data_IF_699792415952
#
_entry.id   IF_699792415952
#
_cell.length_a   1.000
_cell.length_b   1.000
_cell.length_c   1.000
_cell.angle_alpha   90.00
_cell.angle_beta   90.00
_cell.angle_gamma   90.00
#
_symmetry.space_group_name_H-M   'P 1'
#
loop_
_entity.id
_entity.type
_entity.pdbx_description
1 polymer ?
#
# COMPACT_ATOMS: atom_id res chain seq x y z
N UNK A 1 3.30 17.26 -37.94
CA UNK A 1 3.01 15.88 -37.18
C UNK A 1 4.08 16.53 -35.69
N UNK A 2 3.46 16.81 -34.42
CA UNK A 2 4.29 16.66 -33.49
C UNK A 2 5.77 15.63 -33.01
N UNK A 3 6.48 16.06 -33.07
CA UNK A 3 7.53 15.23 -32.10
C UNK A 3 7.35 14.20 -31.41
N UNK A 4 7.32 12.90 -31.85
CA UNK A 4 7.02 12.29 -30.56
C UNK A 4 8.23 11.69 -29.39
N UNK A 5 7.96 12.42 -28.05
CA UNK A 5 9.24 12.58 -27.20
C UNK A 5 9.14 11.18 -26.48
N UNK A 6 10.12 10.34 -26.94
CA UNK A 6 9.93 9.61 -25.59
C UNK A 6 10.85 9.54 -24.56
N UNK A 7 9.89 8.96 -23.36
CA UNK A 7 10.73 9.49 -21.86
C UNK A 7 10.89 8.06 -21.13
N UNK A 8 12.20 7.83 -20.02
CA UNK A 8 12.56 6.89 -19.54
C UNK A 8 10.87 6.01 -19.09
N UNK A 9 10.35 6.53 -18.20
CA UNK A 9 9.13 5.80 -17.40
C UNK A 9 7.75 6.60 -17.42
N UNK A 10 7.04 5.34 -17.23
CA UNK A 10 5.36 6.13 -16.95
C UNK A 10 5.21 5.26 -15.84
N UNK A 11 4.54 6.22 -14.56
CA UNK A 11 3.93 5.39 -13.24
C UNK A 11 2.43 5.04 -12.93
N UNK A 12 2.22 3.92 -12.67
CA UNK A 12 1.05 4.16 -12.59
C UNK A 12 0.54 3.55 -10.83
N UNK A 13 -0.25 4.94 -10.40
CA UNK A 13 -0.33 5.11 -8.83
C UNK A 13 -1.73 5.24 -8.52
N UNK A 14 -2.33 3.38 -7.61
CA UNK A 14 -3.84 3.18 -6.90
C UNK A 14 -4.06 4.02 -5.81
N UNK A 15 -2.30 3.92 -4.87
CA UNK A 15 -3.00 4.38 -3.35
C UNK A 15 -1.70 5.27 -3.04
N UNK A 16 -1.99 6.08 -1.92
CA UNK A 16 -0.70 6.80 -1.54
C UNK A 16 0.38 5.70 -0.91
N UNK A 17 0.50 4.72 -0.79
CA UNK A 17 2.06 4.43 -0.39
C UNK A 17 3.05 3.79 -2.06
N UNK A 18 1.65 3.93 -3.04
CA UNK A 18 2.33 3.18 -4.04
C UNK A 18 3.07 4.79 -4.87
N UNK A 19 2.10 5.86 -4.62
CA UNK A 19 2.85 7.16 -4.92
C UNK A 19 4.32 7.08 -4.30
N UNK A 20 4.19 7.16 -3.18
CA UNK A 20 5.80 7.13 -2.16
C UNK A 20 6.66 6.45 -2.61
N UNK A 21 6.93 4.85 -3.15
CA UNK A 21 7.14 4.48 -4.15
C UNK A 21 7.71 4.69 -5.41
N UNK A 22 6.58 5.07 -5.71
CA UNK A 22 7.11 6.12 -7.54
C UNK A 22 8.05 6.87 -7.21
N UNK A 23 7.57 7.75 -6.46
CA UNK A 23 8.76 9.07 -5.83
C UNK A 23 9.97 8.22 -5.58
N UNK A 24 10.30 7.26 -4.90
CA UNK A 24 11.57 6.81 -4.98
C UNK A 24 12.02 6.51 -5.71
N UNK A 25 11.67 5.41 -6.45
CA UNK A 25 12.17 4.80 -8.01
C UNK A 25 12.14 6.12 -9.08
N UNK A 26 11.32 7.24 -9.45
CA UNK A 26 11.56 8.13 -10.35
C UNK A 26 12.83 8.92 -9.47
N UNK A 27 13.07 9.42 -8.32
CA UNK A 27 14.26 10.21 -7.92
C UNK A 27 15.54 9.40 -7.76
N UNK A 28 15.37 7.88 -7.33
CA UNK A 28 16.65 7.01 -7.21
C UNK A 28 17.35 7.08 -8.53
N UNK A 29 16.25 6.67 -9.78
CA UNK A 29 16.92 6.38 -10.78
C UNK A 29 17.06 7.17 -11.65
N UNK A 30 16.70 8.50 -11.13
CA UNK A 30 17.14 9.49 -12.24
C UNK A 30 16.74 10.00 -13.27
N UNK A 31 15.34 9.08 -13.69
CA UNK A 31 14.28 9.23 -15.09
C UNK A 31 13.82 9.80 -15.27
N UNK A 32 13.47 10.09 -16.67
CA UNK A 32 12.78 11.07 -17.24
C UNK A 32 10.97 10.94 -16.78
N UNK A 33 10.49 11.03 -16.30
CA UNK A 33 9.09 10.19 -15.82
C UNK A 33 7.76 10.97 -16.23
N UNK A 34 6.68 10.33 -16.35
CA UNK A 34 5.28 10.82 -15.79
C UNK A 34 4.69 9.70 -14.82
N UNK A 35 3.65 10.46 -13.91
CA UNK A 35 2.84 9.69 -13.19
C UNK A 35 1.69 10.05 -13.39
N UNK A 36 0.65 8.59 -13.22
CA UNK A 36 -0.49 8.32 -13.74
C UNK A 36 -1.53 8.14 -12.36
N UNK A 37 -2.25 8.59 -11.79
CA UNK A 37 -2.89 9.27 -10.82
C UNK A 37 -4.54 8.19 -10.93
N UNK A 38 -4.68 6.71 -10.18
CA UNK A 38 -6.09 5.84 -10.33
C UNK A 38 -7.02 6.57 -9.41
N UNK A 39 -8.27 7.08 -10.19
CA UNK A 39 -9.26 7.64 -9.28
C UNK A 39 -9.52 7.24 -8.01
N UNK A 40 -8.93 6.04 -7.93
CA UNK A 40 -9.34 4.87 -6.79
C UNK A 40 -8.13 5.33 -5.72
N UNK A 41 -7.59 6.26 -5.90
CA UNK A 41 -6.41 6.85 -5.40
C UNK A 41 -7.15 7.83 -4.48
N UNK A 42 -8.20 7.99 -3.48
CA UNK A 42 -9.04 9.27 -2.39
C UNK A 42 -8.11 10.44 -2.26
N UNK A 43 -9.00 11.96 -2.40
CA UNK A 43 -8.00 12.80 -2.41
C UNK A 43 -7.14 13.09 -3.18
N UNK A 44 -6.93 12.70 -4.08
CA UNK A 44 -6.06 12.57 -5.06
C UNK A 44 -5.53 14.22 -5.86
N UNK A 45 -6.59 15.11 -5.75
CA UNK A 45 -6.68 16.58 -6.18
C UNK A 45 -5.39 17.44 -5.12
N UNK A 46 -5.41 17.07 -3.81
CA UNK A 46 -4.78 17.68 -3.41
C UNK A 46 -3.37 17.47 -3.48
N UNK A 47 -3.13 15.56 -3.46
CA UNK A 47 -1.84 14.99 -4.01
C UNK A 47 -1.42 15.25 -4.86
N UNK A 48 -2.34 15.54 -6.45
CA UNK A 48 -1.70 16.07 -7.40
C UNK A 48 -1.24 17.27 -7.59
N UNK A 49 -1.88 18.23 -7.10
CA UNK A 49 -1.58 19.59 -6.44
C UNK A 49 0.23 19.69 -6.12
N UNK A 50 0.30 19.25 -5.24
CA UNK A 50 1.49 19.09 -4.45
C UNK A 50 2.67 18.53 -5.41
N UNK A 51 1.95 17.38 -5.61
CA UNK A 51 3.58 16.59 -6.77
C UNK A 51 3.76 17.14 -7.69
N UNK A 52 2.79 17.88 -8.45
CA UNK A 52 3.14 18.87 -9.67
C UNK A 52 4.57 19.98 -9.14
N UNK A 53 4.40 20.78 -8.05
CA UNK A 53 4.94 21.66 -7.03
C UNK A 53 6.79 20.82 -6.95
N UNK A 54 6.55 19.28 -6.86
CA UNK A 54 8.30 18.31 -6.46
C UNK A 54 8.89 18.69 -7.37
N UNK A 55 8.44 18.62 -8.96
CA UNK A 55 9.43 18.44 -10.24
C UNK A 55 9.81 17.08 -10.37
N UNK A 56 9.39 15.88 -9.70
CA UNK A 56 9.82 14.52 -9.66
C UNK A 56 9.47 13.95 -10.65
N UNK A 57 8.44 14.42 -11.13
CA UNK A 57 7.80 13.78 -12.65
C UNK A 57 7.33 15.37 -13.62
N UNK A 58 7.48 14.84 -14.72
CA UNK A 58 7.64 16.06 -15.84
C UNK A 58 6.10 16.31 -16.01
N UNK A 59 4.98 15.38 -15.99
CA UNK A 59 3.93 15.30 -16.11
C UNK A 59 2.99 14.29 -14.71
N UNK A 60 1.85 14.81 -14.54
CA UNK A 60 1.05 14.56 -13.48
C UNK A 60 -0.32 14.77 -13.85
N UNK A 61 -0.63 13.41 -14.34
CA UNK A 61 -2.16 12.97 -15.04
C UNK A 61 -3.01 12.62 -14.00
N UNK A 62 -4.13 12.95 -14.21
CA UNK A 62 -5.47 12.55 -12.94
C UNK A 62 -6.06 11.60 -14.15
N UNK A 63 -6.19 9.95 -14.34
CA UNK A 63 -6.80 9.36 -15.08
C UNK A 63 -8.15 9.87 -14.85
N UNK A 64 -9.25 9.68 -13.92
CA UNK A 64 -10.14 9.68 -13.62
C UNK A 64 -10.71 11.16 -14.30
N UNK A 65 -9.86 11.99 -14.17
CA UNK A 65 -10.34 13.15 -15.01
C UNK A 65 -10.14 13.42 -16.76
N UNK A 66 -9.16 12.69 -16.75
CA UNK A 66 -8.68 12.65 -18.28
C UNK A 66 -8.79 11.78 -19.47
N UNK A 67 -9.25 10.51 -18.98
CA UNK A 67 -10.12 9.52 -19.51
C UNK A 67 -11.95 9.01 -19.52
N UNK A 68 -12.14 9.33 -20.42
CA UNK A 68 -13.43 8.31 -20.00
C UNK A 68 -14.09 7.03 -19.59
N UNK A 69 -13.19 6.75 -18.90
CA UNK A 69 -12.80 5.08 -18.53
C UNK A 69 -13.33 5.06 -17.44
N UNK A 70 -13.38 5.72 -16.43
CA UNK A 70 -14.00 6.27 -14.81
C UNK A 70 -15.54 6.19 -15.35
N UNK A 71 -15.93 7.02 -16.15
CA UNK A 71 -17.27 7.46 -16.21
C UNK A 71 -18.29 5.96 -16.80
N UNK A 72 -17.62 5.25 -17.36
CA UNK A 72 -17.59 3.78 -18.30
C UNK A 72 -18.01 2.81 -17.35
N UNK A 73 -16.96 2.44 -16.51
CA UNK A 73 -16.63 1.56 -15.02
C UNK A 73 -18.33 1.65 -14.25
N UNK A 74 -18.17 3.27 -13.73
CA UNK A 74 -19.49 3.59 -13.10
C UNK A 74 -20.89 3.48 -13.13
N UNK A 75 -21.13 3.48 -14.43
CA UNK A 75 -22.50 2.99 -14.75
C UNK A 75 -23.19 1.84 -14.10
N UNK A 76 -24.34 2.46 -13.35
CA UNK A 76 -24.50 1.09 -12.72
C UNK A 76 -25.43 -0.22 -13.93
N UNK A 77 -26.00 -0.17 -14.72
CA UNK A 77 -26.33 -1.11 -15.91
C UNK A 77 -24.79 -1.74 -15.79
N UNK A 78 -25.21 -3.15 -15.97
CA UNK A 78 -24.12 -3.84 -16.32
C UNK A 78 -24.09 -3.89 -18.07
N UNK A 79 -24.96 -3.75 -18.57
CA UNK A 79 -25.31 -4.01 -20.45
C UNK A 79 -24.72 -2.52 -20.70
N UNK A 80 -25.07 -1.55 -20.57
CA UNK A 80 -24.75 -0.58 -20.42
C UNK A 80 -23.28 -0.38 -20.27
N UNK A 81 -22.68 -0.66 -18.88
CA UNK A 81 -21.21 -0.60 -18.74
C UNK A 81 -20.60 -1.04 -19.81
N UNK A 82 -20.65 -2.29 -19.59
CA UNK A 82 -20.19 -3.04 -21.04
C UNK A 82 -19.89 -2.80 -22.45
N UNK A 83 -21.10 -2.36 -22.92
CA UNK A 83 -20.75 -1.70 -24.06
C UNK A 83 -20.35 -0.23 -24.49
N UNK A 84 -20.27 0.67 -23.11
CA UNK A 84 -19.44 1.71 -22.77
C UNK A 84 -17.94 1.41 -22.59
N UNK A 85 -17.26 0.00 -21.92
CA UNK A 85 -15.89 -0.25 -21.91
C UNK A 85 -15.76 -0.85 -23.73
N UNK A 86 -16.59 -0.98 -23.51
CA UNK A 86 -16.39 -2.16 -25.65
C UNK A 86 -15.82 -0.47 -26.67
N UNK A 87 -16.89 0.07 -25.85
CA UNK A 87 -16.52 1.56 -27.28
C UNK A 87 -15.21 1.91 -26.70
N UNK A 88 -14.50 2.17 -25.42
CA UNK A 88 -13.56 2.27 -25.15
C UNK A 88 -12.02 1.75 -25.68
N UNK A 89 -12.16 0.62 -25.62
CA UNK A 89 -11.54 -0.45 -26.23
C UNK A 89 -11.36 -0.34 -27.46
N UNK A 90 -12.72 0.15 -28.52
CA UNK A 90 -12.46 -0.05 -30.24
C UNK A 90 -12.09 1.96 -30.18
N UNK A 91 -11.80 2.76 -29.34
CA UNK A 91 -11.58 3.66 -29.42
C UNK A 91 -10.36 4.05 -28.58
N UNK A 92 -9.71 3.56 -27.96
CA UNK A 92 -8.56 3.32 -27.41
C UNK A 92 -7.34 4.56 -27.62
N UNK A 93 -6.83 4.71 -28.79
CA UNK A 93 -6.11 6.39 -29.58
C UNK A 93 -6.77 7.11 -29.04
N UNK A 94 -8.23 7.50 -29.03
CA UNK A 94 -9.22 8.78 -28.78
C UNK A 94 -9.27 8.86 -27.03
N UNK A 95 -9.45 7.63 -26.46
CA UNK A 95 -9.70 7.95 -24.68
C UNK A 95 -8.28 8.19 -24.33
N UNK A 96 -7.29 7.98 -24.67
CA UNK A 96 -5.93 8.40 -24.69
C UNK A 96 -5.19 9.72 -24.84
N UNK A 97 -5.82 9.78 -25.79
CA UNK A 97 -5.15 11.13 -26.49
C UNK A 97 -5.10 12.18 -25.73
N UNK A 98 -5.30 12.76 -25.04
CA UNK A 98 -5.28 13.52 -23.98
C UNK A 98 -4.18 13.33 -22.93
N UNK A 99 -4.72 12.22 -22.45
CA UNK A 99 -3.78 12.08 -21.09
C UNK A 99 -2.13 11.60 -21.53
N UNK A 100 -1.96 10.76 -22.63
CA UNK A 100 -0.36 10.45 -23.18
C UNK A 100 -0.23 11.32 -24.28
N UNK A 101 -1.16 11.92 -24.82
CA UNK A 101 -0.72 12.94 -25.76
C UNK A 101 0.57 12.82 -26.87
N UNK A 102 0.65 11.21 -27.08
CA UNK A 102 1.49 10.61 -28.18
C UNK A 102 3.05 10.48 -27.30
N UNK A 103 3.04 11.04 -26.20
CA UNK A 103 3.81 10.61 -25.83
C UNK A 103 4.40 8.33 -25.62
N UNK A 104 5.91 8.22 -25.92
CA UNK A 104 6.05 6.87 -25.59
C UNK A 104 7.10 6.71 -24.45
N UNK A 105 6.96 5.51 -23.98
CA UNK A 105 7.83 5.23 -22.12
C UNK A 105 8.83 4.00 -22.57
N UNK A 106 10.11 3.84 -22.47
CA UNK A 106 11.02 2.33 -22.38
C UNK A 106 10.10 1.64 -21.28
N UNK A 107 9.69 2.44 -20.40
CA UNK A 107 9.67 1.71 -18.93
C UNK A 107 7.68 1.81 -18.65
N UNK A 108 6.97 1.05 -18.19
CA UNK A 108 5.94 1.09 -17.67
C UNK A 108 5.82 0.78 -16.08
N UNK A 109 6.10 1.35 -15.06
CA UNK A 109 5.73 0.87 -13.98
C UNK A 109 4.32 0.67 -13.10
N UNK A 110 4.25 -0.49 -12.83
CA UNK A 110 3.02 -0.46 -11.99
C UNK A 110 3.19 -1.22 -10.91
N UNK A 111 1.86 -1.56 -9.55
CA UNK A 111 2.07 -2.34 -8.44
C UNK A 111 1.57 -3.79 -9.01
N UNK A 112 0.59 -3.68 -9.87
CA UNK A 112 -0.58 -4.92 -10.20
C UNK A 112 -0.99 -4.73 -11.84
N UNK A 113 -2.27 -5.76 -11.79
CA UNK A 113 -2.38 -5.41 -12.71
C UNK A 113 -3.71 -4.78 -12.67
N UNK A 114 -3.62 -3.65 -12.52
CA UNK A 114 -5.12 -2.20 -12.39
C UNK A 114 -5.69 -2.74 -13.60
N UNK A 115 -7.15 -1.76 -14.05
CA UNK A 115 -8.03 -1.96 -14.93
C UNK A 115 -7.87 -0.82 -15.91
N UNK A 116 -6.73 0.19 -15.29
CA UNK A 116 -6.15 1.74 -15.80
C UNK A 116 -4.39 0.74 -16.58
N UNK A 117 -3.91 0.02 -15.75
CA UNK A 117 -2.80 -0.73 -16.55
C UNK A 117 -2.97 -1.43 -17.58
N UNK A 118 -3.88 -2.19 -18.09
CA UNK A 118 -4.78 -3.06 -19.12
C UNK A 118 -4.76 -2.03 -19.83
N UNK A 119 -5.87 -1.17 -19.94
CA UNK A 119 -5.96 0.10 -20.77
C UNK A 119 -4.98 1.03 -21.32
N UNK A 120 -4.16 0.83 -20.46
CA UNK A 120 -2.78 1.62 -20.92
C UNK A 120 -1.89 0.95 -21.93
N UNK A 121 -2.01 -0.75 -21.38
CA UNK A 121 -0.96 -1.19 -22.26
C UNK A 121 -2.04 -1.55 -24.08
N UNK A 122 -3.51 -1.37 -23.63
CA UNK A 122 -4.01 -1.57 -24.94
C UNK A 122 -3.76 -0.36 -25.54
N UNK A 123 -3.68 0.51 -25.08
CA UNK A 123 -3.21 1.71 -26.07
C UNK A 123 -2.20 1.56 -26.63
N UNK A 124 -0.76 1.29 -25.73
CA UNK A 124 0.39 1.61 -26.27
C UNK A 124 0.68 0.43 -27.19
N UNK A 125 -0.16 -1.06 -27.42
CA UNK A 125 -0.15 -1.57 -28.82
C UNK A 125 -0.57 -0.99 -29.85
N UNK A 126 -2.12 -0.25 -29.14
CA UNK A 126 -2.60 0.56 -30.45
C UNK A 126 -1.80 1.35 -31.14
N UNK A 127 -0.85 2.24 -30.73
CA UNK A 127 0.36 2.67 -31.10
C UNK A 127 1.81 2.38 -31.46
N UNK A 128 1.53 1.36 -31.28
CA UNK A 128 2.88 0.14 -32.02
C UNK A 128 4.31 0.66 -30.92
N UNK A 129 4.24 0.37 -29.14
CA UNK A 129 4.98 0.68 -28.68
C UNK A 129 4.89 -0.59 -27.63
N UNK A 130 5.84 -0.80 -27.31
CA UNK A 130 6.11 -1.89 -26.25
C UNK A 130 6.83 -1.55 -24.85
N UNK A 131 6.29 -1.23 -24.01
CA UNK A 131 7.17 -0.43 -22.84
C UNK A 131 7.39 -1.57 -22.15
N UNK A 132 8.75 -2.22 -21.39
CA UNK A 132 8.86 -3.05 -20.50
C UNK A 132 8.49 -2.65 -19.59
N UNK A 133 7.65 -3.79 -19.21
CA UNK A 133 6.79 -3.51 -17.86
C UNK A 133 7.34 -4.39 -16.50
N UNK A 134 7.30 -3.05 -15.70
CA UNK A 134 8.14 -2.98 -14.08
C UNK A 134 6.84 -2.59 -13.48
N UNK A 135 7.28 -4.26 -12.31
CA UNK A 135 6.52 -4.06 -11.22
C UNK A 135 7.23 -3.30 -9.72
N UNK A 136 6.56 -2.74 -9.32
CA UNK A 136 7.22 -1.93 -7.54
C UNK A 136 6.24 -2.40 -6.37
N UNK A 137 6.74 -2.23 -5.52
CA UNK A 137 6.22 -2.88 -4.17
C UNK A 137 5.05 -2.06 -3.46
N UNK A 138 3.77 -2.70 -3.24
CA UNK A 138 2.40 -2.49 -3.23
C UNK A 138 1.99 -3.07 -1.63
N UNK A 139 3.03 -3.61 -0.80
CA UNK A 139 3.40 -4.07 0.64
C UNK A 139 3.07 -5.51 0.14
N UNK A 140 1.98 -5.79 1.35
CA UNK A 140 2.03 -7.82 1.50
C UNK A 140 1.35 -8.02 0.23
N UNK A 141 0.66 -7.65 -0.49
CA UNK A 141 0.29 -8.27 -1.87
C UNK A 141 1.59 -8.49 -2.77
N UNK A 142 2.77 -7.72 -2.36
CA UNK A 142 4.05 -8.18 -3.23
C UNK A 142 4.23 -9.07 -3.05
N UNK A 143 4.19 -9.80 -2.18
CA UNK A 143 5.42 -11.10 -1.41
C UNK A 143 4.04 -12.15 -0.86
N UNK A 144 2.79 -11.84 -1.12
CA UNK A 144 1.95 -13.32 -0.41
C UNK A 144 0.86 -13.73 -1.87
N UNK A 145 0.83 -12.63 -3.02
CA UNK A 145 0.30 -12.88 -3.77
C UNK A 145 1.06 -12.68 -5.14
N UNK A 146 2.26 -12.98 -5.73
CA UNK A 146 3.21 -12.77 -7.07
C UNK A 146 2.81 -13.23 -8.42
N UNK A 147 1.29 -14.22 -8.50
CA UNK A 147 0.65 -14.24 -9.45
C UNK A 147 -0.19 -12.95 -10.38
N UNK A 148 -0.73 -11.69 -9.59
CA UNK A 148 -1.32 -10.69 -9.30
C UNK A 148 -0.25 -9.52 -10.13
N UNK A 149 1.14 -10.03 -9.97
CA UNK A 149 2.32 -9.41 -11.00
C UNK A 149 3.06 -10.00 -11.65
N UNK A 150 2.27 -10.44 -12.84
CA UNK A 150 2.99 -11.30 -14.17
C UNK A 150 2.20 -10.66 -15.05
N UNK A 151 2.90 -9.68 -16.03
CA UNK A 151 2.05 -8.93 -16.96
C UNK A 151 1.43 -10.12 -17.75
N UNK A 152 -0.04 -9.92 -18.31
CA UNK A 152 -0.51 -10.83 -19.35
C UNK A 152 0.02 -10.89 -20.29
N UNK A 153 -0.05 -12.28 -20.49
CA UNK A 153 1.23 -12.58 -21.84
C UNK A 153 0.62 -11.94 -23.03
N UNK A 154 -0.34 -11.15 -23.33
CA UNK A 154 -0.67 -10.43 -24.70
C UNK A 154 0.15 -9.54 -24.54
N UNK A 155 0.20 -9.07 -23.70
CA UNK A 155 1.31 -7.50 -23.15
C UNK A 155 2.73 -8.01 -23.74
N UNK A 156 3.02 -8.85 -23.59
CA UNK A 156 4.65 -9.41 -22.79
C UNK A 156 5.15 -10.47 -23.86
N UNK A 157 6.42 -10.61 -24.17
CA UNK A 157 6.79 -11.89 -24.82
C UNK A 157 6.54 -13.07 -23.92
N UNK A 158 6.71 -14.63 -24.29
CA UNK A 158 5.96 -15.76 -23.31
C UNK A 158 8.05 -15.62 -22.54
N UNK A 159 8.80 -15.37 -23.21
CA UNK A 159 10.38 -15.15 -22.49
C UNK A 159 10.84 -13.88 -22.21
N UNK A 160 10.20 -13.19 -22.17
CA UNK A 160 10.25 -11.82 -20.98
C UNK A 160 10.21 -12.04 -19.47
N UNK A 161 11.28 -11.47 -19.31
CA UNK A 161 12.11 -11.59 -17.72
C UNK A 161 10.73 -10.23 -17.02
N UNK A 162 10.38 -10.28 -16.38
CA UNK A 162 9.51 -9.76 -15.01
C UNK A 162 10.20 -9.14 -14.20
N UNK A 163 10.65 -7.99 -14.16
CA UNK A 163 11.34 -6.73 -13.55
C UNK A 163 10.25 -6.53 -12.39
N UNK A 164 10.99 -6.66 -10.98
CA UNK A 164 10.27 -6.43 -9.81
C UNK A 164 11.04 -5.62 -8.78
N UNK A 165 11.17 -4.16 -8.42
CA UNK A 165 11.46 -3.54 -7.30
C UNK A 165 10.68 -3.80 -5.72
N UNK A 166 11.24 -4.23 -5.26
CA UNK A 166 10.69 -4.79 -3.90
C UNK A 166 11.58 -4.17 -2.49
N UNK A 167 10.89 -3.54 -1.57
CA UNK A 167 11.38 -3.03 -0.53
C UNK A 167 12.20 -4.09 0.39
N UNK A 168 11.57 -5.91 0.18
CA UNK A 168 12.62 -6.41 1.15
C UNK A 168 12.32 -7.64 -0.19
N UNK A 169 13.36 -8.10 -0.77
CA UNK A 169 13.81 -8.95 -2.11
C UNK A 169 13.93 -10.38 -1.20
N UNK A 170 14.34 -10.46 0.01
CA UNK A 170 14.62 -11.39 1.11
C UNK A 170 13.54 -12.41 1.17
N UNK A 171 12.68 -11.35 1.62
CA UNK A 171 10.96 -12.18 2.13
C UNK A 171 10.32 -12.33 1.09
N UNK A 172 10.22 -11.95 -0.11
CA UNK A 172 10.27 -12.28 -1.21
C UNK A 172 10.61 -13.68 -1.76
N UNK A 173 11.93 -13.60 -1.58
CA UNK A 173 12.44 -15.11 -2.36
C UNK A 173 12.38 -15.79 -0.96
N UNK A 174 11.89 -15.87 0.40
CA UNK A 174 11.61 -16.61 1.74
C UNK A 174 10.31 -16.95 1.05
N UNK A 175 9.21 -16.37 0.35
CA UNK A 175 7.83 -16.94 0.88
C UNK A 175 7.76 -17.15 -0.52
N UNK A 176 8.37 -16.94 -1.86
CA UNK A 176 8.28 -17.47 -2.95
C UNK A 176 8.90 -18.19 -3.90
N UNK A 177 10.39 -18.12 -3.54
CA UNK A 177 11.48 -19.29 -4.14
C UNK A 177 11.96 -18.19 -5.20
N UNK A 178 13.07 -18.64 -5.63
CA UNK A 178 13.55 -18.25 -6.79
C UNK A 178 12.83 -18.60 -7.91
N UNK A 179 12.51 -17.85 -8.97
CA UNK A 179 12.04 -17.99 -10.33
C UNK A 179 12.77 -17.29 -11.81
N UNK A 180 13.41 -17.98 -12.34
CA UNK A 180 14.47 -17.46 -13.60
C UNK A 180 13.83 -16.65 -14.64
N UNK A 181 12.55 -16.56 -14.52
CA UNK A 181 12.06 -15.35 -15.36
C UNK A 181 11.30 -14.19 -14.62
N UNK A 182 11.48 -14.22 -13.32
CA UNK A 182 11.83 -12.50 -12.36
C UNK A 182 13.30 -12.32 -12.25
N UNK A 183 13.47 -11.08 -11.95
CA UNK A 183 14.44 -9.93 -11.85
C UNK A 183 14.02 -9.02 -10.68
N UNK A 184 14.19 -9.86 -9.53
CA UNK A 184 14.10 -8.66 -8.16
C UNK A 184 15.10 -7.97 -7.45
N UNK A 185 14.80 -6.64 -7.86
CA UNK A 185 15.83 -5.88 -7.81
C UNK A 185 15.34 -5.15 -6.32
N UNK A 186 15.66 -4.60 -4.84
CA UNK A 186 15.77 -3.73 -4.05
C UNK A 186 15.21 -2.38 -4.30
N UNK A 187 14.47 -2.05 -3.69
CA UNK A 187 13.25 -0.69 -4.11
C UNK A 187 14.44 0.01 -3.12
N UNK A 188 15.13 1.05 -3.34
CA UNK A 188 15.35 2.12 -2.09
C UNK A 188 14.63 2.42 -0.94
N UNK A 189 15.08 2.38 0.33
CA UNK A 189 14.36 3.05 1.41
C UNK A 189 13.55 4.28 1.62
N UNK A 190 12.71 4.58 1.49
CA UNK A 190 12.32 6.13 1.62
C UNK A 190 12.52 7.32 2.08
N UNK A 191 13.19 6.77 3.40
CA UNK A 191 14.45 7.94 4.21
C UNK A 191 16.17 8.12 3.79
N UNK A 192 16.26 6.63 2.75
CA UNK A 192 17.76 6.94 2.52
C UNK A 192 18.13 8.36 1.42
N UNK A 193 17.17 8.99 0.96
CA UNK A 193 17.65 10.35 0.00
C UNK A 193 16.61 11.14 -0.09
N UNK A 194 17.35 12.64 0.66
CA UNK A 194 16.79 13.40 1.02
C UNK A 194 16.13 14.11 -0.03
N UNK A 195 16.05 13.32 -1.03
CA UNK A 195 15.28 14.14 -2.69
C UNK A 195 14.01 13.77 -2.52
N UNK A 196 14.31 12.76 -1.79
CA UNK A 196 12.61 11.52 -2.07
C UNK A 196 12.17 12.11 -0.75
N UNK A 197 12.55 12.10 0.52
CA UNK A 197 12.14 12.72 1.61
C UNK A 197 11.75 13.86 1.57
N UNK A 198 12.27 14.78 0.77
CA UNK A 198 11.69 16.36 0.82
C UNK A 198 10.41 16.27 -0.17
N UNK A 199 10.50 15.50 -1.28
CA UNK A 199 9.27 15.43 -1.90
C UNK A 199 7.97 14.68 -1.45
N UNK A 200 8.31 13.78 -0.42
CA UNK A 200 7.20 12.90 -0.08
C UNK A 200 6.33 14.34 1.31
N UNK A 201 7.65 14.53 2.29
CA UNK A 201 7.11 15.69 2.82
C UNK A 201 6.00 16.86 2.05
N UNK A 202 6.58 17.46 1.07
CA UNK A 202 5.94 18.45 0.47
C UNK A 202 4.57 17.48 -0.06
N UNK A 203 4.34 16.57 -0.97
CA UNK A 203 3.40 15.87 -1.50
C UNK A 203 2.25 15.41 -0.07
N UNK A 204 2.77 15.25 0.92
CA UNK A 204 1.76 14.65 1.90
C UNK A 204 1.80 15.28 3.24
N UNK A 205 2.53 16.96 3.32
CA UNK A 205 2.44 17.86 4.35
C UNK A 205 2.77 16.96 5.49
N UNK A 206 3.66 16.41 5.58
CA UNK A 206 3.98 15.29 6.29
C UNK A 206 4.31 16.31 8.17
N UNK A 207 4.66 17.58 7.51
CA UNK A 207 4.87 18.76 8.99
C UNK A 207 3.23 18.88 9.62
N UNK A 208 2.38 18.22 9.02
CA UNK A 208 0.87 18.66 9.45
C UNK A 208 0.46 17.48 10.23
N UNK A 209 1.17 16.42 9.77
CA UNK A 209 0.52 15.00 10.48
C UNK A 209 0.52 14.95 11.77
N UNK A 210 -0.43 14.38 12.99
CA UNK A 210 -0.63 14.29 14.32
C UNK A 210 0.58 13.42 14.42
N UNK A 211 1.53 13.50 15.34
CA UNK A 211 2.29 13.04 15.85
C UNK A 211 1.63 11.66 17.07
N UNK A 212 2.00 10.56 16.84
CA UNK A 212 1.44 9.37 18.03
C UNK A 212 2.70 9.34 19.64
N UNK A 213 2.37 10.43 20.20
CA UNK A 213 2.63 10.19 21.44
C UNK A 213 2.51 9.16 22.24
N UNK A 214 1.42 8.71 22.11
CA UNK A 214 1.04 6.73 22.84
C UNK A 214 1.75 6.15 22.72
N UNK A 215 2.09 5.22 24.12
CA UNK A 215 2.98 3.92 24.21
C UNK A 215 2.74 2.40 23.39
N UNK A 216 1.25 3.15 23.35
CA UNK A 216 0.48 1.76 22.59
C UNK A 216 -0.22 2.45 21.40
N UNK A 217 -0.41 1.76 20.31
CA UNK A 217 -1.21 2.21 18.94
C UNK A 217 -2.19 0.93 18.57
N UNK A 218 -3.58 1.00 18.27
CA UNK A 218 -4.19 -0.55 18.37
C UNK A 218 -4.32 0.60 16.32
N UNK A 219 -4.11 -0.63 15.14
CA UNK A 219 -4.28 -0.25 13.95
C UNK A 219 -5.86 -1.04 13.91
N UNK A 220 -6.82 -0.69 14.15
CA UNK A 220 -7.90 -1.39 13.61
C UNK A 220 -8.47 -1.88 12.41
N UNK A 221 -9.33 -2.37 12.21
CA UNK A 221 -10.14 -3.38 11.17
C UNK A 221 -11.30 -3.06 10.54
N UNK A 222 -11.70 -3.15 9.69
CA UNK A 222 -13.22 -3.21 9.26
C UNK A 222 -13.41 -4.41 9.77
N UNK A 223 -14.30 -3.97 11.41
CA UNK A 223 -15.29 -5.57 11.91
C UNK A 223 -16.28 -6.29 11.18
N UNK A 224 -17.19 -5.66 10.13
CA UNK A 224 -18.28 -6.14 9.79
C UNK A 224 -18.09 -6.81 8.34
N UNK A 225 -16.08 -6.34 7.80
CA UNK A 225 -16.10 -6.87 6.53
C UNK A 225 -15.70 -8.19 7.48
N UNK A 226 -14.55 -8.52 7.96
CA UNK A 226 -13.48 -9.27 8.53
C UNK A 226 -14.47 -10.68 9.74
N UNK A 227 -15.11 -10.38 9.93
CA UNK A 227 -15.73 -11.19 11.46
C UNK A 227 -17.08 -11.03 11.13
N UNK A 228 -17.82 -12.59 11.89
CA UNK A 228 -19.24 -12.17 11.97
C UNK A 228 -19.60 -11.71 13.58
N UNK A 229 -20.73 -11.02 13.73
CA UNK A 229 -21.32 -9.99 14.48
C UNK A 229 -20.82 -10.39 15.78
N UNK A 230 -21.05 -12.16 16.20
CA UNK A 230 -20.28 -12.09 17.48
C UNK A 230 -18.72 -12.49 17.62
N UNK A 231 -18.27 -12.99 16.53
CA UNK A 231 -16.80 -12.34 16.56
C UNK A 231 -16.35 -11.13 16.79
N UNK A 232 -16.58 -9.63 16.40
CA UNK A 232 -16.93 -8.80 16.00
C UNK A 232 -16.75 -8.16 17.32
N UNK A 233 -18.14 -8.35 18.26
CA UNK A 233 -18.39 -7.67 19.75
C UNK A 233 -17.20 -8.46 20.37
N UNK A 234 -16.71 -10.14 20.31
CA UNK A 234 -15.63 -10.39 21.50
C UNK A 234 -14.41 -9.82 21.09
N UNK A 235 -14.42 -9.44 19.85
CA UNK A 235 -12.93 -8.47 19.17
C UNK A 235 -12.57 -6.97 19.71
N UNK A 236 -14.01 -6.50 19.72
CA UNK A 236 -14.11 -5.25 20.48
C UNK A 236 -14.19 -4.91 22.27
N UNK A 237 -14.87 -5.83 22.84
CA UNK A 237 -14.75 -6.20 24.10
C UNK A 237 -13.47 -6.42 24.75
N UNK A 238 -12.73 -7.10 24.08
CA UNK A 238 -10.60 -7.41 23.93
C UNK A 238 -10.22 -6.18 23.73
N UNK A 239 -10.45 -5.21 23.42
CA UNK A 239 -9.77 -4.24 22.80
C UNK A 239 -9.95 -3.38 24.16
N UNK A 240 -11.62 -3.25 23.76
CA UNK A 240 -11.90 -2.19 25.55
C UNK A 240 -10.93 -2.53 26.59
N UNK A 241 -11.22 -3.99 26.94
CA UNK A 241 -10.28 -4.40 28.22
C UNK A 241 -8.92 -4.21 27.47
N UNK A 242 -8.32 -4.59 27.00
CA UNK A 242 -7.14 -3.53 26.65
C UNK A 242 -6.33 -2.31 27.13
N UNK A 243 -7.44 -1.49 26.33
CA UNK A 243 -7.16 0.09 26.56
C UNK A 243 -7.72 0.34 28.22
N UNK A 244 -8.03 -0.31 28.79
CA UNK A 244 -8.35 0.06 30.55
C UNK A 244 -7.76 -0.48 30.88
N UNK A 245 -6.61 -1.50 30.94
CA UNK A 245 -5.32 -2.20 31.63
C UNK A 245 -4.67 -1.13 31.35
N UNK A 246 -4.49 -1.13 29.97
CA UNK A 246 -3.30 0.00 29.84
C UNK A 246 -3.18 1.38 29.82
N UNK A 247 -4.68 1.62 30.31
CA UNK A 247 -4.94 3.30 30.57
C UNK A 247 -5.44 3.92 28.81
N UNK A 248 -6.47 4.55 29.11
CA UNK A 248 -7.25 4.96 27.74
C UNK A 248 -6.52 6.08 27.35
N UNK A 249 -5.45 7.24 28.04
CA UNK A 249 -4.68 8.21 27.68
C UNK A 249 -3.38 7.26 27.05
N UNK A 250 -3.58 6.34 27.30
CA UNK A 250 -1.56 5.52 26.79
C UNK A 250 -2.09 4.50 25.49
N UNK A 251 -3.42 4.79 24.83
CA UNK A 251 -3.42 3.60 23.50
C UNK A 251 -4.31 5.38 22.52
N UNK A 252 -3.51 4.78 21.68
CA UNK A 252 -3.78 5.84 20.52
C UNK A 252 -4.65 4.66 19.61
N UNK A 253 -5.74 5.16 19.21
CA UNK A 253 -6.63 3.92 18.11
C UNK A 253 -6.56 4.45 17.10
N UNK A 254 -6.04 3.73 15.97
CA UNK A 254 -6.48 4.08 14.21
C UNK A 254 -6.96 3.31 13.63
N UNK A 255 -8.06 4.07 13.38
CA UNK A 255 -9.69 3.54 12.63
C UNK A 255 -9.24 3.42 11.41
N UNK A 256 -9.68 2.11 10.83
CA UNK A 256 -9.60 1.73 9.45
C UNK A 256 -10.12 2.96 8.62
N UNK A 257 -9.32 3.72 7.61
CA UNK A 257 -10.19 4.50 7.03
C UNK A 257 -11.79 4.63 6.11
N UNK A 258 -12.68 3.54 6.36
CA UNK A 258 -13.10 3.02 5.86
C UNK A 258 -14.85 2.69 6.58
N UNK A 259 -13.93 2.53 7.71
CA UNK A 259 -14.62 2.37 9.08
C UNK A 259 -15.18 3.89 9.58
N UNK A 260 -16.82 4.21 9.85
CA UNK A 260 -17.29 5.26 9.91
C UNK A 260 -18.45 4.63 11.48
N UNK A 261 -17.83 3.70 12.03
CA UNK A 261 -18.80 3.29 13.19
C UNK A 261 -18.15 3.90 14.76
N UNK A 262 -19.13 4.17 15.53
CA UNK A 262 -18.80 4.68 16.95
C UNK A 262 -18.24 4.14 17.64
N UNK A 263 -17.76 3.18 17.55
CA UNK A 263 -17.17 2.31 18.55
C UNK A 263 -15.98 2.58 19.53
N UNK A 264 -15.59 3.55 18.88
CA UNK A 264 -14.36 3.67 19.52
C UNK A 264 -14.75 5.37 20.77
N UNK A 265 -16.08 5.97 20.65
CA UNK A 265 -16.56 6.64 21.30
C UNK A 265 -16.25 6.60 22.69
N UNK A 266 -15.90 8.06 23.08
CA UNK A 266 -14.65 7.78 24.27
C UNK A 266 -13.36 7.75 24.65
N UNK A 267 -12.86 7.28 23.49
CA UNK A 267 -11.35 6.73 23.52
C UNK A 267 -10.21 7.38 22.62
N UNK A 268 -9.07 7.36 22.78
CA UNK A 268 -8.51 8.55 22.49
C UNK A 268 -7.99 8.09 20.52
N UNK A 269 -8.77 8.73 19.73
CA UNK A 269 -8.79 8.45 18.32
C UNK A 269 -8.00 9.06 17.28
N UNK A 270 -6.81 8.22 16.71
CA UNK A 270 -6.03 9.31 15.71
C UNK A 270 -7.18 9.85 15.20
N UNK A 271 -6.61 11.23 15.13
CA UNK A 271 -7.45 12.32 14.33
C UNK A 271 -7.94 12.66 12.80
N UNK A 272 -7.05 11.62 12.32
CA UNK A 272 -7.21 11.46 10.80
C UNK A 272 -7.11 10.34 10.49
N UNK A 273 -8.09 9.30 10.15
CA UNK A 273 -8.09 7.77 9.74
C UNK A 273 -7.28 7.91 8.48
N UNK A 274 -7.48 8.85 7.47
CA UNK A 274 -7.25 8.88 6.12
C UNK A 274 -5.40 8.72 5.77
N UNK A 275 -4.83 9.10 6.72
CA UNK A 275 -3.39 9.23 7.00
C UNK A 275 -2.67 7.97 6.86
N UNK A 276 -1.96 7.72 5.67
CA UNK A 276 -1.32 6.21 5.83
C UNK A 276 -0.66 6.02 7.02
N UNK A 277 -0.53 4.55 7.42
CA UNK A 277 0.43 4.54 8.37
C UNK A 277 2.13 4.67 8.19
N UNK A 278 2.79 4.29 6.69
CA UNK A 278 3.54 4.81 6.38
C UNK A 278 4.32 6.05 6.84
N UNK A 279 3.59 7.08 6.76
CA UNK A 279 3.53 8.65 7.15
C UNK A 279 3.70 8.23 8.26
N UNK A 280 2.77 8.31 9.54
CA UNK A 280 3.04 7.80 11.12
C UNK A 280 4.13 7.26 11.04
N UNK A 281 4.90 6.01 10.83
CA UNK A 281 5.98 5.17 10.57
C UNK A 281 7.36 6.58 10.78
N UNK A 282 6.99 7.38 9.37
CA UNK A 282 8.03 8.16 9.33
C UNK A 282 7.89 9.74 10.40
N UNK A 283 6.70 9.90 10.89
CA UNK A 283 6.31 11.14 12.06
C UNK A 283 6.35 10.18 13.42
N UNK A 284 6.55 9.38 13.50
CA UNK A 284 6.42 9.21 15.06
C UNK A 284 7.70 7.94 15.31
N UNK A 285 7.92 8.03 16.58
CA UNK A 285 9.00 6.97 17.29
C UNK A 285 8.15 5.95 17.42
N UNK A 286 7.99 5.17 16.39
CA UNK A 286 7.17 3.69 15.60
C UNK A 286 8.06 2.29 16.82
N UNK A 287 9.28 3.06 16.74
CA UNK A 287 10.10 1.75 17.11
C UNK A 287 10.04 1.27 18.54
N UNK A 288 9.59 2.62 19.41
CA UNK A 288 9.51 2.20 21.21
C UNK A 288 7.65 1.43 21.32
N UNK A 289 7.11 1.86 20.19
CA UNK A 289 5.40 1.46 20.32
C UNK A 289 5.30 0.03 20.39
N UNK A 290 3.91 -0.14 21.25
CA UNK A 290 3.25 -1.38 20.70
C UNK A 290 2.40 -1.35 20.07
N UNK A 291 2.64 -2.00 18.86
CA UNK A 291 1.49 -1.89 17.67
C UNK A 291 0.38 -3.31 18.20
N UNK A 292 -1.00 -3.05 18.15
CA UNK A 292 -1.75 -4.15 18.03
C UNK A 292 -2.80 -4.07 17.07
N UNK A 293 -3.47 -5.11 16.37
CA UNK A 293 -4.06 -5.62 15.01
C UNK A 293 -4.65 -6.79 15.24
N UNK A 294 -5.35 -6.80 14.22
CA UNK A 294 -6.47 -8.35 14.17
C UNK A 294 -5.05 -9.07 12.92
N UNK A 295 -4.86 -8.03 12.07
CA UNK A 295 -4.19 -9.12 10.58
C UNK A 295 -3.66 -8.04 9.80
N UNK A 296 -3.61 -6.31 10.69
CA UNK A 296 -3.07 -5.81 9.45
C UNK A 296 -1.95 -5.75 9.08
N UNK A 297 -1.55 -5.84 7.38
CA UNK A 297 -0.38 -6.22 6.83
C UNK A 297 0.70 -4.47 7.04
N UNK A 298 0.13 -3.61 7.40
CA UNK A 298 0.36 -2.15 7.92
C UNK A 298 1.96 -2.37 8.57
N UNK A 299 1.59 -3.47 9.73
CA UNK A 299 2.64 -3.70 10.68
C UNK A 299 3.98 -4.20 10.59
N UNK A 300 4.02 -4.98 9.12
CA UNK A 300 5.24 -5.01 8.02
C UNK A 300 6.01 -3.64 8.20
N UNK A 301 5.04 -3.06 7.87
CA UNK A 301 6.02 -1.31 7.02
C UNK A 301 6.93 -1.27 8.16
N UNK A 302 6.95 -0.80 9.51
CA UNK A 302 8.16 -0.20 9.90
C UNK A 302 9.37 -0.68 10.14
N UNK A 303 8.96 -2.29 9.76
CA UNK A 303 10.69 -2.99 9.40
C UNK A 303 10.81 -3.13 7.78
N UNK A 304 10.05 -2.93 7.30
CA UNK A 304 10.22 -3.06 5.56
C UNK A 304 10.94 -1.74 5.30
N UNK A 305 9.87 -0.62 5.20
CA UNK A 305 10.58 0.85 4.69
C UNK A 305 11.59 1.45 5.77
N UNK A 306 12.09 1.49 7.28
CA UNK A 306 12.53 1.99 8.20
C UNK A 306 13.51 1.35 8.87
N UNK A 307 13.40 0.11 8.62
CA UNK A 307 14.48 -1.29 9.36
C UNK A 307 14.21 -1.04 11.51
N UNK A 308 12.78 -0.55 11.53
CA UNK A 308 12.21 -0.47 13.04
C UNK A 308 11.75 -1.15 13.48
N UNK A 309 11.69 -1.64 14.31
CA UNK A 309 10.89 -2.78 15.26
C UNK A 309 10.36 -2.96 16.33
N UNK A 310 8.97 -2.35 16.15
CA UNK A 310 8.26 -1.92 17.12
C UNK A 310 7.64 -3.24 17.54
N UNK A 311 6.86 -3.26 18.87
CA UNK A 311 6.78 -5.00 19.71
C UNK A 311 5.13 -4.73 18.78
N UNK A 312 4.91 -6.01 17.86
CA UNK A 312 4.00 -6.45 16.98
C UNK A 312 2.92 -7.40 17.83
N UNK A 313 1.63 -6.92 18.27
CA UNK A 313 0.84 -8.05 18.78
C UNK A 313 0.03 -8.36 17.80
N UNK A 314 -0.71 -9.59 17.26
CA UNK A 314 -1.23 -10.34 15.92
C UNK A 314 -2.15 -10.82 16.45
N UNK A 315 -3.33 -10.38 16.39
CA UNK A 315 -4.81 -11.18 17.88
C UNK A 315 -5.32 -11.93 16.28
N UNK A 316 -5.55 -12.21 15.25
CA UNK A 316 -5.69 -13.45 14.06
C UNK A 316 -6.15 -14.45 14.56
N UNK A 317 -5.31 -15.01 15.23
CA UNK A 317 -5.55 -16.72 15.84
C UNK A 317 -6.59 -16.39 16.82
N UNK A 318 -6.56 -15.20 17.77
CA UNK A 318 -7.84 -15.38 18.35
C UNK A 318 -9.52 -15.27 18.21
N UNK A 319 -9.69 -14.81 17.27
CA UNK A 319 -10.93 -14.73 16.30
C UNK A 319 -11.06 -15.38 14.95
N UNK A 320 -12.25 -15.62 14.71
CA UNK A 320 -12.66 -16.00 13.55
C UNK A 320 -12.73 -15.45 12.80
N UNK A 321 -12.21 -15.22 11.88
CA UNK A 321 -12.58 -14.32 10.47
C UNK A 321 -12.97 -15.04 9.55
N UNK A 322 -13.68 -13.89 8.86
CA UNK A 322 -15.00 -14.60 7.43
C UNK A 322 -14.25 -15.12 6.06
N UNK A 323 -13.00 -14.58 5.88
CA UNK A 323 -11.68 -14.84 4.78
C UNK A 323 -10.87 -15.84 5.48
N UNK A 324 -11.35 -17.50 5.42
CA UNK A 324 -10.33 -18.41 5.90
C UNK A 324 -8.91 -18.02 5.87
N UNK A 325 -8.42 -18.35 6.05
CA UNK A 325 -6.76 -17.96 5.96
C UNK A 325 -6.50 -19.64 5.29
N UNK A 326 -5.88 -19.71 4.14
CA UNK A 326 -5.38 -20.57 3.39
C UNK A 326 -3.95 -20.80 4.08
N UNK A 327 -3.56 -20.42 5.14
CA UNK A 327 -1.89 -20.27 5.07
C UNK A 327 -1.32 -19.21 5.09
N UNK A 328 -1.71 -18.28 4.16
CA UNK A 328 -0.87 -17.37 3.67
C UNK A 328 -0.28 -16.08 4.99
N UNK A 329 -1.58 -15.75 5.88
CA UNK A 329 -0.96 -14.96 6.92
C UNK A 329 -0.06 -15.33 7.81
N UNK A 330 -0.27 -16.70 8.08
CA UNK A 330 0.27 -17.41 9.10
C UNK A 330 1.83 -17.27 8.77
N UNK A 331 2.14 -17.82 7.44
CA UNK A 331 3.43 -17.47 6.86
C UNK A 331 3.73 -16.27 6.75
N UNK A 332 3.50 -15.54 6.22
CA UNK A 332 3.88 -13.95 6.01
C UNK A 332 3.81 -13.55 7.41
N UNK A 333 3.37 -13.67 8.72
CA UNK A 333 3.50 -12.95 9.89
C UNK A 333 4.96 -13.89 10.21
N UNK A 334 4.77 -15.12 10.25
CA UNK A 334 6.01 -15.81 10.77
C UNK A 334 7.73 -15.26 10.27
N UNK A 335 7.19 -15.60 8.77
CA UNK A 335 8.40 -14.48 7.96
C UNK A 335 8.80 -13.13 8.43
N UNK A 336 8.17 -12.09 9.03
CA UNK A 336 8.02 -10.81 9.89
C UNK A 336 9.04 -11.34 11.13
N UNK A 337 8.25 -11.83 11.38
CA UNK A 337 8.92 -12.73 12.77
C UNK A 337 10.60 -12.71 12.60
N UNK A 338 10.88 -13.94 11.69
CA UNK A 338 11.92 -14.13 10.96
C UNK A 338 13.18 -13.16 10.49
N UNK A 339 12.54 -11.78 10.07
CA UNK A 339 13.16 -10.83 9.40
C UNK A 339 13.31 -9.50 10.79
N UNK A 340 12.42 -10.05 12.13
CA UNK A 340 13.42 -8.75 13.60
C UNK A 340 14.49 -9.27 13.81
N UNK A 341 15.35 -8.42 14.59
CA UNK A 341 16.78 -8.70 15.25
C UNK A 341 16.14 -9.26 16.27
N UNK A 342 14.97 -8.52 16.68
CA UNK A 342 14.52 -9.53 18.31
C UNK A 342 13.20 -10.30 17.97
N UNK A 343 12.94 -11.45 17.61
CA UNK A 343 11.98 -12.49 17.12
C UNK A 343 10.75 -12.11 17.99
N UNK A 344 11.09 -11.74 19.69
CA UNK A 344 10.03 -11.78 20.81
C UNK A 344 9.53 -10.28 20.53
N UNK A 345 9.72 -9.07 19.82
CA UNK A 345 9.16 -8.35 19.19
C UNK A 345 7.75 -8.83 19.03
N UNK A 346 7.78 -9.79 18.01
CA UNK A 346 6.52 -10.29 16.97
C UNK A 346 5.48 -11.72 17.83
N UNK A 347 4.36 -10.98 18.71
CA UNK A 347 3.60 -11.51 19.17
C UNK A 347 2.20 -12.41 18.44
N UNK A 348 1.98 -13.28 18.53
CA UNK A 348 1.14 -13.96 17.89
C UNK A 348 -0.09 -14.74 18.88
N UNK A 349 -0.64 -14.45 20.27
CA UNK A 349 -1.07 -14.75 21.18
C UNK A 349 -2.17 -16.11 20.65
N UNK A 350 -2.54 -17.22 20.93
CA UNK A 350 -3.85 -17.91 20.78
C UNK A 350 -4.66 -17.82 22.09
N UNK A 351 -4.52 -17.26 22.99
CA UNK A 351 -5.47 -17.06 23.90
C UNK A 351 -5.97 -15.46 24.82
N UNK A 352 -6.55 -15.15 25.32
CA UNK A 352 -6.67 -14.05 25.50
C UNK A 352 -5.73 -13.78 26.92
N UNK A 353 -5.86 -15.04 27.70
CA UNK A 353 -4.69 -14.98 28.69
C UNK A 353 -3.57 -15.01 28.23
N UNK A 354 -2.67 -15.33 27.47
CA UNK A 354 -1.49 -14.63 26.62
C UNK A 354 -1.34 -13.78 26.29
N UNK A 355 -2.79 -12.84 25.62
CA UNK A 355 -2.39 -11.39 25.16
C UNK A 355 -2.30 -10.52 26.68
N UNK A 356 -3.02 -11.20 27.23
CA UNK A 356 -2.90 -10.21 28.82
C UNK A 356 -1.06 -10.35 29.55
N UNK A 357 -0.90 -11.28 29.62
CA UNK A 357 0.44 -11.40 29.92
C UNK A 357 1.77 -10.66 29.42
N UNK A 358 1.25 -11.00 27.80
CA UNK A 358 2.39 -9.97 27.17
C UNK A 358 2.50 -8.66 27.57
N UNK A 359 0.81 -8.04 27.77
CA UNK A 359 0.83 -6.76 28.11
C UNK A 359 1.52 -6.63 29.41
N UNK A 360 1.37 -7.40 30.44
CA UNK A 360 1.75 -7.37 31.62
C UNK A 360 3.26 -7.22 31.97
N UNK A 361 4.10 -8.68 30.78
CA UNK A 361 5.53 -8.38 30.96
C UNK A 361 6.15 -6.79 30.02
N UNK A 362 4.96 -6.42 29.07
CA UNK A 362 5.68 -5.09 28.36
C UNK A 362 5.30 -4.01 29.43
N UNK A 363 4.21 -4.14 30.37
CA UNK A 363 4.01 -2.93 31.83
C UNK A 363 5.20 -2.69 32.34
N UNK A 364 6.05 -4.54 33.00
CA UNK A 364 7.20 -4.40 33.54
C UNK A 364 8.65 -3.67 33.13
N UNK A 365 8.42 -3.78 31.81
CA UNK A 365 10.05 -3.26 31.17
C UNK A 365 9.65 -2.05 30.86
N UNK A 366 8.54 -1.39 30.78
CA UNK A 366 8.53 0.00 30.63
C UNK A 366 8.60 1.17 32.26
N UNK A 367 8.30 0.03 33.26
CA UNK A 367 8.56 1.07 34.42
C UNK A 367 10.00 0.72 35.46
N UNK A 368 10.99 0.06 34.57
CA UNK A 368 12.39 0.37 34.68
C UNK A 368 12.82 0.99 33.95
#
# INVERSE_FOLDING_TARGET
MKKRVEKDAAYICTTPFQLMSAVTLAVSNGETADVFIDPQFRENEKYIKRLRKTGVFERVTDLGRDTGAVRARNVKNKYLRGLRIKLIHLNIKGAFRKSLGGHRYKKLYTSNNSYFFDLMMRYFLAVDARPQVVFFDDGEGSYDNPKCRIPNKKYVSKDSVTVKYLYSPELYLKMNGRNNREDIRPLPLMDHDKRVRKAIDLIFDTKKIPVVGEPLMILDTMRETCMDEKTAKDYSETLFKVCEKIGKNNVCIKQHPRDKSDTWKGYNIYPDSSVPFELLCMTSDVDKKVIITLSSTAVMMPKILFGKEPVIILLYKLFKMKIADDGGRDKIYKQLRNIYQNKKRVLIPETQEELFSYLDELGKRRGR
#
